data_IF_543853295218
#
_entry.id   IF_543853295218
#
_cell.length_a   1.000
_cell.length_b   1.000
_cell.length_c   1.000
_cell.angle_alpha   90.00
_cell.angle_beta   90.00
_cell.angle_gamma   90.00
#
_symmetry.space_group_name_H-M   'P 1'
#
loop_
_entity.id
_entity.type
_entity.pdbx_description
1 polymer ?
#
# COMPACT_ATOMS: atom_id res chain seq x y z
N UNK A 1 -0.35 -4.64 -6.32
CA UNK A 1 -1.09 -3.23 -6.04
C UNK A 1 -0.27 -2.24 -7.55
N UNK A 2 -1.48 -1.73 -8.18
CA UNK A 2 -0.40 -1.10 -9.05
C UNK A 2 0.99 -0.02 -9.23
N UNK A 3 1.72 -0.76 -9.80
CA UNK A 3 3.15 -0.39 -10.48
C UNK A 3 2.63 1.62 -10.39
N UNK A 4 2.83 2.34 -9.68
CA UNK A 4 2.80 3.65 -9.78
C UNK A 4 4.45 4.52 -10.65
N UNK A 5 5.23 3.44 -10.60
CA UNK A 5 6.55 3.91 -11.30
C UNK A 5 6.68 2.78 -12.56
N UNK A 6 7.02 3.40 -13.29
CA UNK A 6 7.74 2.04 -14.53
C UNK A 6 9.25 2.17 -14.15
N UNK A 7 9.92 0.45 -14.20
CA UNK A 7 11.57 0.59 -13.59
C UNK A 7 12.29 1.42 -15.27
N UNK A 8 11.64 1.59 -16.25
CA UNK A 8 12.42 2.22 -16.90
C UNK A 8 12.56 3.68 -16.78
N UNK A 9 11.70 4.24 -15.63
CA UNK A 9 11.97 5.78 -14.96
C UNK A 9 12.90 6.02 -14.11
N UNK A 10 13.12 4.81 -13.45
CA UNK A 10 13.98 4.72 -12.28
C UNK A 10 14.76 5.46 -12.39
N UNK A 11 15.67 6.68 -10.98
CA UNK A 11 16.84 7.70 -11.67
C UNK A 11 18.01 7.01 -10.95
N UNK A 12 18.54 6.31 -12.84
CA UNK A 12 19.65 5.12 -12.67
C UNK A 12 20.89 6.35 -11.81
N UNK A 13 21.09 7.23 -11.99
CA UNK A 13 22.33 7.92 -11.63
C UNK A 13 22.16 7.75 -9.76
N UNK A 14 21.44 8.29 -9.44
CA UNK A 14 20.94 8.15 -8.21
C UNK A 14 21.39 6.98 -7.34
N UNK A 15 20.68 5.94 -7.86
CA UNK A 15 20.76 4.78 -7.40
C UNK A 15 22.05 4.39 -7.58
N UNK A 16 23.30 4.58 -8.45
CA UNK A 16 24.19 4.24 -8.78
C UNK A 16 25.35 4.59 -7.77
N UNK A 17 25.13 5.97 -7.57
CA UNK A 17 25.49 7.05 -6.53
C UNK A 17 25.44 6.83 -5.15
N UNK A 18 23.92 5.71 -4.43
CA UNK A 18 23.89 5.12 -3.69
C UNK A 18 24.44 3.86 -3.60
N UNK A 19 25.35 3.36 -4.73
CA UNK A 19 25.99 1.94 -4.81
C UNK A 19 25.14 0.84 -4.82
N UNK A 20 23.86 0.75 -4.83
CA UNK A 20 22.93 -0.11 -5.65
C UNK A 20 22.36 -0.37 -6.75
N UNK A 21 23.20 0.36 -7.53
CA UNK A 21 23.16 0.05 -8.74
C UNK A 21 24.31 -0.21 -9.69
N UNK A 22 24.80 -1.06 -10.42
CA UNK A 22 26.07 -1.22 -11.48
C UNK A 22 26.42 -2.30 -12.09
N UNK A 23 27.21 -1.84 -13.14
CA UNK A 23 26.88 -2.95 -13.66
C UNK A 23 25.48 -3.41 -14.64
N UNK A 24 24.89 -2.14 -15.55
CA UNK A 24 23.53 -2.47 -15.94
C UNK A 24 22.72 -3.61 -14.68
N UNK A 25 22.52 -3.44 -13.47
CA UNK A 25 21.84 -4.65 -12.71
C UNK A 25 21.77 -3.55 -11.00
N UNK A 26 19.95 -3.33 -11.06
CA UNK A 26 19.55 -3.12 -10.06
C UNK A 26 20.34 -3.97 -8.66
N UNK A 27 20.93 -3.75 -7.76
CA UNK A 27 21.52 -4.38 -6.62
C UNK A 27 20.76 -4.31 -5.27
N UNK A 28 19.08 -4.53 -5.66
CA UNK A 28 18.02 -4.49 -4.75
C UNK A 28 17.12 -5.63 -4.60
N UNK A 29 17.11 -6.50 -3.38
CA UNK A 29 15.94 -7.36 -3.34
C UNK A 29 14.91 -7.45 -4.21
N UNK A 30 14.27 -8.71 -4.79
CA UNK A 30 12.96 -7.98 -5.46
C UNK A 30 11.58 -7.48 -4.62
N UNK A 31 11.84 -7.60 -3.70
CA UNK A 31 10.70 -7.07 -2.30
C UNK A 31 11.09 -5.24 -2.49
N UNK A 32 12.26 -4.93 -2.51
CA UNK A 32 12.36 -3.51 -2.39
C UNK A 32 11.98 -2.72 -3.95
N UNK A 33 12.29 -3.57 -5.06
CA UNK A 33 12.54 -3.19 -6.34
C UNK A 33 10.84 -2.93 -6.06
N UNK A 34 9.96 -3.95 -5.87
CA UNK A 34 8.21 -3.72 -5.63
C UNK A 34 8.08 -2.73 -4.78
N UNK A 35 8.30 -2.31 -3.66
CA UNK A 35 7.82 -1.25 -2.77
C UNK A 35 8.29 -0.04 -3.79
N UNK A 36 9.60 0.15 -4.30
CA UNK A 36 9.80 1.89 -4.99
C UNK A 36 8.45 1.32 -6.32
N UNK A 37 8.78 0.51 -6.60
CA UNK A 37 7.74 0.89 -8.17
C UNK A 37 6.44 0.79 -7.60
N UNK A 38 5.91 0.42 -6.55
CA UNK A 38 4.72 0.92 -5.52
C UNK A 38 4.31 2.37 -5.20
N UNK A 39 5.53 3.33 -4.93
CA UNK A 39 5.54 4.21 -4.56
C UNK A 39 5.87 4.11 -2.92
N UNK A 40 6.12 3.31 -2.74
CA UNK A 40 6.27 2.77 -1.12
C UNK A 40 7.67 2.95 -0.47
N UNK A 41 7.99 2.83 0.57
CA UNK A 41 9.17 2.89 1.77
C UNK A 41 9.35 1.51 1.26
N UNK A 42 11.16 1.24 0.83
CA UNK A 42 12.07 -0.03 1.48
C UNK A 42 11.48 -0.71 2.90
N UNK A 43 12.08 -1.71 2.83
CA UNK A 43 12.84 -2.38 4.60
C UNK A 43 14.30 -1.20 4.61
N UNK A 44 14.61 -1.56 5.57
CA UNK A 44 16.37 -0.68 5.94
C UNK A 44 16.90 -1.65 5.06
N UNK A 45 17.97 -0.37 4.26
CA UNK A 45 18.84 -0.93 2.89
C UNK A 45 20.02 -0.17 4.09
N UNK A 46 20.95 -1.13 3.59
CA UNK A 46 22.33 -0.86 4.24
C UNK A 46 23.08 0.01 2.91
N UNK A 47 23.06 0.94 2.83
CA UNK A 47 23.86 1.84 2.01
C UNK A 47 25.53 2.36 1.76
N UNK A 48 26.33 1.80 0.77
CA UNK A 48 27.68 1.84 1.18
C UNK A 48 28.22 2.65 0.41
N UNK A 49 29.56 3.67 1.16
CA UNK A 49 30.53 4.14 0.07
C UNK A 49 29.67 5.11 -0.32
N UNK A 50 28.94 6.01 0.02
CA UNK A 50 28.12 7.35 -0.34
C UNK A 50 28.91 8.40 -0.08
N UNK A 51 29.15 9.43 -1.62
CA UNK A 51 30.37 10.15 -1.55
C UNK A 51 29.68 11.47 -2.25
N UNK A 52 29.70 12.60 -1.66
CA UNK A 52 29.80 13.67 -2.09
C UNK A 52 30.58 15.04 -1.97
N UNK A 53 30.46 16.28 -2.39
CA UNK A 53 31.06 17.08 -2.04
C UNK A 53 31.52 17.59 -1.07
N UNK A 54 32.99 16.62 -0.12
CA UNK A 54 33.30 17.14 0.40
C UNK A 54 33.18 16.28 1.80
N UNK A 55 32.44 15.20 1.89
CA UNK A 55 31.81 14.08 2.82
C UNK A 55 32.02 12.48 2.04
N UNK A 56 32.15 11.59 2.70
CA UNK A 56 32.28 10.20 2.41
C UNK A 56 31.44 9.62 3.61
N UNK A 57 30.90 8.53 3.46
CA UNK A 57 29.93 8.26 4.91
C UNK A 57 30.01 6.47 4.22
N UNK A 58 30.50 5.72 4.87
CA UNK A 58 31.36 4.47 4.92
C UNK A 58 29.97 3.85 4.34
N UNK A 59 29.14 3.81 5.67
CA UNK A 59 27.91 2.87 5.96
C UNK A 59 26.65 3.97 6.32
N UNK A 60 25.60 3.99 5.18
CA UNK A 60 24.02 4.64 6.10
C UNK A 60 23.00 3.82 6.15
N UNK A 61 21.96 3.29 6.86
CA UNK A 61 21.12 2.59 7.13
C UNK A 61 19.74 3.22 6.74
N UNK A 62 19.38 3.27 5.66
CA UNK A 62 18.15 3.66 5.27
C UNK A 62 17.09 3.09 4.61
N UNK A 63 15.64 3.46 5.13
CA UNK A 63 14.74 3.25 3.47
C UNK A 63 14.49 4.35 2.66
N UNK A 64 14.33 3.92 1.37
CA UNK A 64 14.22 4.12 -0.07
C UNK A 64 12.99 4.82 -0.22
N UNK A 65 12.24 5.63 -0.83
CA UNK A 65 11.00 5.73 -1.70
C UNK A 65 11.35 6.61 -2.92
N UNK A 66 10.18 6.25 -4.55
CA UNK A 66 9.96 7.11 -5.18
C UNK A 66 8.93 8.63 -4.91
N UNK A 67 9.41 9.04 -5.69
CA UNK A 67 8.42 10.66 -5.62
C UNK A 67 8.62 11.01 -7.13
N UNK A 68 7.44 11.60 -7.27
CA UNK A 68 7.18 12.32 -8.86
C UNK A 68 7.05 13.56 -8.65
N UNK A 69 8.13 14.40 -9.32
CA UNK A 69 8.09 15.61 -8.75
C UNK A 69 6.83 16.49 -9.85
N UNK A 70 6.56 17.64 -9.97
CA UNK A 70 5.45 18.50 -10.47
C UNK A 70 6.42 18.39 -11.71
N UNK A 71 7.65 18.36 -12.22
CA UNK A 71 7.50 18.38 -13.32
C UNK A 71 7.69 16.88 -14.20
N UNK A 72 7.02 15.77 -13.46
CA UNK A 72 7.01 14.39 -13.71
C UNK A 72 8.16 13.61 -14.20
N UNK A 73 9.37 13.93 -13.22
CA UNK A 73 10.84 13.76 -12.67
C UNK A 73 10.26 12.87 -11.60
N UNK A 74 11.23 11.50 -11.86
CA UNK A 74 11.53 10.59 -10.87
C UNK A 74 12.16 10.53 -9.92
N UNK A 75 12.18 10.94 -8.66
CA UNK A 75 13.30 11.46 -7.51
C UNK A 75 13.27 10.11 -5.97
N UNK A 76 14.46 9.86 -6.29
CA UNK A 76 14.71 9.02 -5.60
C UNK A 76 14.88 9.67 -3.76
N UNK A 77 13.62 9.34 -2.62
CA UNK A 77 14.15 9.83 -1.35
C UNK A 77 14.48 9.16 -0.70
N UNK A 78 15.49 9.39 -0.16
CA UNK A 78 16.04 8.93 1.39
C UNK A 78 15.91 8.91 3.09
N UNK A 79 15.74 7.91 3.64
CA UNK A 79 14.92 8.25 4.53
C UNK A 79 15.59 7.32 5.43
N UNK A 80 16.50 8.49 6.11
CA UNK A 80 18.04 8.04 7.43
C UNK A 80 16.85 7.41 8.58
N UNK A 81 17.97 6.45 9.43
CA UNK A 81 17.59 6.26 10.98
C UNK A 81 17.61 7.84 11.52
N UNK A 82 17.05 8.77 12.15
CA UNK A 82 16.83 9.74 12.62
C UNK A 82 17.09 9.31 14.29
N UNK A 83 18.41 10.16 15.11
CA UNK A 83 18.68 10.05 16.18
C UNK A 83 17.06 10.47 17.10
N UNK A 84 16.25 11.21 17.08
CA UNK A 84 15.39 11.72 17.54
C UNK A 84 14.02 12.02 16.49
N UNK A 85 12.50 11.80 17.17
CA UNK A 85 11.90 11.85 16.06
C UNK A 85 11.67 13.47 15.22
N UNK A 86 11.65 13.54 14.14
CA UNK A 86 11.75 14.78 13.72
C UNK A 86 10.32 15.85 13.60
N UNK A 87 10.07 16.57 13.91
CA UNK A 87 8.71 17.38 13.94
C UNK A 87 7.85 17.80 12.74
N UNK A 88 6.93 17.35 12.29
CA UNK A 88 6.24 16.90 11.44
C UNK A 88 5.27 18.41 11.12
N UNK A 89 5.63 19.27 9.58
CA UNK A 89 4.43 20.43 10.51
C UNK A 89 3.16 20.67 10.17
N UNK A 90 2.29 19.24 9.59
CA UNK A 90 0.97 19.41 9.68
C UNK A 90 0.42 18.55 11.23
N UNK A 91 1.68 18.21 12.15
CA UNK A 91 1.25 17.58 13.54
C UNK A 91 1.59 18.58 14.56
N UNK A 92 0.56 18.95 15.66
CA UNK A 92 1.40 19.35 17.02
C UNK A 92 2.11 18.58 17.64
N UNK A 93 2.83 18.80 18.96
CA UNK A 93 3.50 17.84 19.90
C UNK A 93 2.80 16.91 20.32
N UNK A 94 1.20 16.85 20.91
CA UNK A 94 0.47 16.09 21.76
C UNK A 94 -0.05 14.55 20.53
N UNK A 95 -0.18 15.17 19.01
CA UNK A 95 -0.26 14.26 17.83
C UNK A 95 1.03 13.74 17.71
N UNK A 96 2.19 14.15 17.61
CA UNK A 96 3.32 13.66 17.20
C UNK A 96 2.99 12.61 18.53
N UNK A 97 3.27 12.61 19.58
CA UNK A 97 3.43 12.19 20.75
C UNK A 97 2.34 10.83 20.95
N UNK A 98 1.54 10.94 20.72
CA UNK A 98 0.41 9.55 20.15
C UNK A 98 0.89 8.82 19.47
N UNK A 99 1.16 9.20 18.19
CA UNK A 99 1.68 8.32 17.33
C UNK A 99 3.22 8.15 17.47
N UNK A 100 3.91 8.38 18.16
CA UNK A 100 5.36 8.03 18.66
C UNK A 100 4.81 6.80 19.74
N UNK A 101 3.96 6.98 20.61
CA UNK A 101 3.37 5.47 21.44
C UNK A 101 2.76 4.48 21.18
N UNK A 102 2.25 5.12 19.83
CA UNK A 102 1.27 3.60 19.30
C UNK A 102 -0.15 3.95 19.92
N UNK A 103 -0.70 4.63 20.17
CA UNK A 103 -1.70 5.08 20.51
C UNK A 103 -3.28 4.77 19.74
N UNK A 104 -2.27 5.99 18.59
CA UNK A 104 -2.89 6.09 17.37
C UNK A 104 -1.56 5.64 16.40
N UNK A 105 -2.59 4.74 15.74
CA UNK A 105 -1.73 4.45 14.73
C UNK A 105 -1.51 5.25 12.85
N UNK A 106 -2.56 6.23 13.03
CA UNK A 106 -2.66 7.47 12.40
C UNK A 106 -3.29 8.64 12.34
N UNK A 107 -2.67 10.02 11.90
CA UNK A 107 -3.99 11.24 12.50
C UNK A 107 -4.41 11.86 11.10
N UNK A 108 -5.62 12.26 10.73
CA UNK A 108 -5.88 12.45 9.47
C UNK A 108 -5.64 14.15 9.72
N UNK A 109 -5.37 14.56 8.87
CA UNK A 109 -5.59 16.17 8.46
C UNK A 109 -6.03 16.69 6.83
N UNK A 110 -7.34 17.63 7.04
CA UNK A 110 -7.54 17.82 6.04
C UNK A 110 -6.52 19.17 5.53
N UNK A 111 -5.99 19.22 3.79
CA UNK A 111 -5.11 19.41 3.50
C UNK A 111 -5.37 20.11 2.16
N UNK A 112 -5.49 21.42 1.80
CA UNK A 112 -6.05 22.00 0.79
C UNK A 112 -5.12 21.98 -0.78
N UNK A 113 -5.91 21.46 -1.54
CA UNK A 113 -5.64 21.83 -3.01
C UNK A 113 -5.97 22.75 -3.46
N UNK A 114 -5.60 22.45 -4.34
CA UNK A 114 -6.06 23.75 -5.90
C UNK A 114 -7.39 24.12 -5.85
N UNK A 115 -7.46 25.61 -6.30
CA UNK A 115 -8.62 25.10 -6.63
C UNK A 115 -10.09 25.09 -5.20
N UNK A 116 -9.77 25.71 -4.13
CA UNK A 116 -10.33 25.40 -2.77
C UNK A 116 -11.42 23.86 -2.51
N UNK A 117 -10.56 23.24 -3.12
CA UNK A 117 -10.86 21.49 -2.53
C UNK A 117 -9.85 21.03 -1.39
N UNK A 118 -10.34 20.15 -0.74
CA UNK A 118 -9.52 19.97 0.54
C UNK A 118 -9.04 17.91 0.12
N UNK A 119 -8.75 17.19 0.25
CA UNK A 119 -8.17 16.14 0.28
C UNK A 119 -8.21 15.73 2.10
N UNK A 120 -8.02 14.25 2.29
CA UNK A 120 -7.78 13.94 3.53
C UNK A 120 -6.49 13.42 3.40
N UNK A 121 -5.54 13.38 3.97
CA UNK A 121 -4.07 13.18 4.31
C UNK A 121 -3.72 12.67 5.64
N UNK A 122 -3.54 11.19 5.47
CA UNK A 122 -3.33 10.50 7.02
C UNK A 122 -1.67 10.82 7.30
N UNK A 123 -1.47 10.51 8.24
CA UNK A 123 0.24 10.54 8.84
C UNK A 123 0.64 9.48 9.96
N UNK A 124 1.13 8.78 9.44
CA UNK A 124 1.71 7.94 10.49
C UNK A 124 3.18 7.71 10.99
N UNK A 125 3.36 7.30 11.98
CA UNK A 125 5.01 7.42 12.96
C UNK A 125 5.83 5.96 12.60
N UNK A 126 6.54 6.02 11.61
CA UNK A 126 7.78 4.97 11.32
C UNK A 126 8.81 5.20 11.72
N UNK A 127 8.74 3.73 13.40
CA UNK A 127 9.28 3.60 14.55
C UNK A 127 11.20 2.81 13.78
N UNK A 128 11.11 2.34 13.01
CA UNK A 128 12.85 2.22 12.19
C UNK A 128 13.19 3.69 11.77
N UNK A 129 12.62 4.53 11.43
CA UNK A 129 13.39 5.88 10.82
C UNK A 129 13.09 6.96 11.89
N UNK A 130 12.51 6.39 12.89
CA UNK A 130 11.79 7.68 13.80
C UNK A 130 11.78 8.94 12.71
N UNK A 131 10.86 9.07 11.77
CA UNK A 131 9.65 9.68 11.20
C UNK A 131 8.47 9.47 10.92
N UNK A 132 8.05 10.92 10.15
CA UNK A 132 7.04 10.70 10.13
C UNK A 132 6.48 10.66 8.89
N UNK A 133 5.25 9.25 8.10
CA UNK A 133 5.00 9.16 6.91
C UNK A 133 3.35 9.42 6.55
N UNK A 134 3.54 10.53 5.60
CA UNK A 134 2.29 11.11 4.78
C UNK A 134 1.70 10.54 3.81
N UNK A 135 0.18 10.11 3.68
CA UNK A 135 -0.44 9.61 2.15
C UNK A 135 -1.75 10.34 1.99
N UNK A 136 -1.52 10.64 0.76
CA UNK A 136 -3.04 11.33 0.33
C UNK A 136 -4.26 9.84 0.65
N UNK A 137 -5.31 9.79 0.93
CA UNK A 137 -5.84 8.73 1.46
C UNK A 137 -6.66 8.43 0.20
N UNK A 138 -7.06 9.46 -0.81
CA UNK A 138 -7.54 9.09 -2.76
C UNK A 138 -6.68 8.64 -3.06
N UNK A 139 -5.57 8.80 -2.76
CA UNK A 139 -4.23 7.75 -3.91
C UNK A 139 -4.18 6.26 -3.62
N UNK A 140 -4.60 5.70 -2.37
CA UNK A 140 -4.72 4.27 -2.04
C UNK A 140 -5.42 3.80 -2.74
N UNK A 141 -4.98 2.83 -3.14
CA UNK A 141 -5.36 1.50 -4.33
C UNK A 141 -5.90 0.39 -3.00
N UNK A 142 -6.96 0.21 -2.94
CA UNK A 142 -7.62 -0.99 -2.51
C UNK A 142 -7.40 -2.28 -2.88
N UNK A 143 -7.10 -3.19 -2.14
CA UNK A 143 -7.28 -4.64 -3.42
C UNK A 143 -8.88 -4.53 -3.56
N UNK A 144 -9.20 -5.32 -4.66
CA UNK A 144 -10.55 -6.15 -5.21
C UNK A 144 -11.23 -7.15 -4.20
N UNK A 145 -9.91 -7.59 -4.30
CA UNK A 145 -10.29 -8.98 -3.20
C UNK A 145 -9.02 -9.16 -2.16
N UNK A 146 -9.76 -9.82 -0.88
CA UNK A 146 -8.37 -10.51 -0.15
C UNK A 146 -8.72 -11.98 0.08
N UNK A 147 -7.83 -12.76 0.08
CA UNK A 147 -8.41 -14.05 0.23
C UNK A 147 -9.72 -14.35 -1.00
N UNK A 148 -9.60 -14.16 -1.87
CA UNK A 148 -11.01 -14.23 -2.85
C UNK A 148 -12.33 -13.72 -2.79
N UNK A 149 -12.34 -13.40 -1.41
CA UNK A 149 -13.37 -12.38 -0.91
C UNK A 149 -13.63 -10.78 -1.42
N UNK A 150 -14.45 -10.49 -1.60
CA UNK A 150 -14.82 -9.00 -2.23
C UNK A 150 -14.77 -8.18 -1.22
N UNK A 151 -14.36 -7.67 -1.35
CA UNK A 151 -14.41 -6.12 -0.55
C UNK A 151 -15.38 -5.44 -0.90
N UNK A 152 -15.83 -5.22 -0.03
CA UNK A 152 -17.47 -4.11 -0.04
C UNK A 152 -16.80 -2.92 0.05
N UNK A 153 -17.48 -1.29 -1.09
CA UNK A 153 -17.20 -0.61 -0.69
C UNK A 153 -16.63 0.83 0.11
N UNK A 154 -17.66 0.26 1.37
CA UNK A 154 -17.06 0.55 2.63
C UNK A 154 -15.84 0.28 3.41
N UNK A 155 -15.41 -0.90 2.80
CA UNK A 155 -14.41 -2.02 3.70
C UNK A 155 -13.21 -1.52 2.44
N UNK A 156 -13.19 -0.99 1.16
CA UNK A 156 -12.22 -0.76 0.62
C UNK A 156 -12.21 0.79 1.18
N UNK A 157 -12.76 1.69 1.15
CA UNK A 157 -12.98 2.99 2.09
C UNK A 157 -12.51 2.93 3.46
N UNK A 158 -12.51 2.44 4.17
CA UNK A 158 -11.86 2.01 5.14
C UNK A 158 -10.34 1.74 5.29
N UNK A 159 -10.13 0.50 4.64
CA UNK A 159 -9.00 0.26 3.84
C UNK A 159 -8.03 1.49 3.65
N UNK A 160 -8.45 2.24 2.62
CA UNK A 160 -8.22 3.73 1.97
C UNK A 160 -7.84 4.72 2.92
N UNK A 161 -8.63 4.70 4.34
CA UNK A 161 -7.95 5.71 5.47
C UNK A 161 -7.36 4.95 6.36
N UNK A 162 -6.46 3.61 6.16
CA UNK A 162 -5.88 3.37 7.12
C UNK A 162 -6.63 2.21 8.42
N UNK A 163 -7.78 2.33 8.13
CA UNK A 163 -8.91 1.90 9.26
C UNK A 163 -8.42 0.06 9.00
N UNK A 164 -8.93 -0.41 10.40
CA UNK A 164 -8.58 -1.98 10.51
C UNK A 164 -10.28 -2.56 9.93
N UNK A 165 -9.83 -3.26 8.96
CA UNK A 165 -10.62 -4.27 8.37
C UNK A 165 -10.81 -5.61 9.15
N UNK A 166 -12.02 -6.27 9.11
CA UNK A 166 -12.16 -7.52 9.35
C UNK A 166 -13.46 -8.16 8.63
N UNK A 167 -12.53 -9.53 7.79
CA UNK A 167 -13.16 -9.98 7.09
C UNK A 167 -13.72 -11.42 7.26
N UNK A 168 -14.96 -12.14 7.04
CA UNK A 168 -15.66 -12.72 7.18
C UNK A 168 -14.73 -14.11 7.82
N UNK A 169 -14.15 -15.09 6.72
CA UNK A 169 -13.14 -15.61 7.37
C UNK A 169 -12.40 -15.80 8.88
N UNK A 170 -12.37 -14.21 9.03
CA UNK A 170 -11.69 -13.48 10.64
C UNK A 170 -10.01 -12.79 9.91
N UNK A 171 -9.59 -12.77 8.75
CA UNK A 171 -8.56 -11.59 8.30
C UNK A 171 -8.54 -10.49 8.62
N UNK A 172 -7.85 -10.00 9.56
CA UNK A 172 -7.74 -8.56 9.68
C UNK A 172 -6.43 -7.82 9.19
N UNK A 173 -6.92 -6.59 8.33
CA UNK A 173 -5.70 -6.19 8.12
C UNK A 173 -6.17 -4.49 8.28
N UNK A 174 -4.85 -3.51 7.85
CA UNK A 174 -4.84 -2.27 7.53
C UNK A 174 -3.70 -1.86 6.76
N UNK A 175 -3.84 -0.74 6.15
CA UNK A 175 -3.39 -0.07 5.55
C UNK A 175 -2.51 0.72 5.78
N UNK A 176 -0.97 0.50 5.49
CA UNK A 176 0.13 1.21 6.52
C UNK A 176 1.21 1.79 5.45
N UNK A 177 1.11 3.61 5.62
CA UNK A 177 1.92 3.58 4.38
C UNK A 177 3.68 3.57 4.73
N UNK A 178 4.04 3.79 6.04
CA UNK A 178 5.45 3.18 6.72
C UNK A 178 5.63 1.30 6.22
N UNK A 179 5.05 0.80 5.98
CA UNK A 179 4.90 -0.62 5.63
C UNK A 179 5.53 -0.98 4.20
N UNK A 180 6.80 -1.90 4.35
CA UNK A 180 6.68 -1.58 2.17
C UNK A 180 5.90 -2.73 1.24
N UNK A 181 4.99 -3.78 2.51
CA UNK A 181 3.77 -3.79 1.89
C UNK A 181 2.35 -3.49 1.70
N UNK A 182 2.42 -2.14 2.28
CA UNK A 182 1.35 -1.53 2.29
C UNK A 182 0.61 -1.69 3.37
N UNK A 183 0.72 -2.91 3.97
CA UNK A 183 -0.55 -3.13 5.38
C UNK A 183 0.33 -3.98 6.33
N UNK A 184 -0.11 -4.40 7.20
CA UNK A 184 0.10 -5.20 8.12
C UNK A 184 -1.42 -6.21 8.10
N UNK A 185 -1.18 -7.38 8.82
CA UNK A 185 -2.02 -8.23 8.96
C UNK A 185 -1.88 -9.35 10.16
N UNK A 186 -3.02 -9.95 10.66
CA UNK A 186 -2.97 -10.68 11.98
C UNK A 186 -2.66 -12.08 11.25
N UNK A 187 -1.99 -12.40 9.41
CA UNK A 187 -1.88 -13.22 8.82
C UNK A 187 -0.51 -12.87 8.10
N UNK A 188 0.15 -13.99 8.25
CA UNK A 188 1.55 -13.79 7.00
C UNK A 188 1.19 -13.84 6.04
N UNK A 189 0.24 -14.38 5.14
CA UNK A 189 0.04 -14.03 3.47
C UNK A 189 -1.33 -13.94 3.27
N UNK A 190 -1.65 -13.40 2.31
CA UNK A 190 -2.89 -13.02 1.89
C UNK A 190 -2.81 -12.91 0.01
N UNK A 191 -3.65 -13.58 -0.29
CA UNK A 191 -3.76 -13.17 -1.78
C UNK A 191 -4.67 -12.04 -1.87
N UNK A 192 -4.12 -11.07 -2.56
CA UNK A 192 -5.01 -10.04 -3.26
C UNK A 192 -5.55 -10.29 -4.75
N UNK A 193 -6.25 -9.53 -5.09
CA UNK A 193 -6.95 -8.78 -6.43
C UNK A 193 -6.62 -7.55 -6.68
N UNK A 194 -6.52 -7.48 -7.67
CA UNK A 194 -6.88 -5.69 -8.26
C UNK A 194 -7.13 -5.70 -9.33
N UNK A 195 -7.68 -4.60 -9.80
CA UNK A 195 -8.44 -4.03 -11.29
C UNK A 195 -6.96 -3.27 -11.58
N UNK A 196 -6.43 -4.08 -12.90
CA UNK A 196 -5.32 -3.76 -13.49
C UNK A 196 -5.58 -3.55 -14.69
N UNK A 197 -5.42 -2.32 -15.69
CA UNK A 197 -5.55 -2.18 -16.91
C UNK A 197 -6.97 -3.58 -17.85
N UNK A 198 -8.41 -3.24 -17.08
CA UNK A 198 -9.51 -3.54 -17.69
C UNK A 198 -9.96 -5.49 -17.10
N UNK A 199 -8.67 -5.98 -16.51
CA UNK A 199 -8.48 -7.40 -16.13
C UNK A 199 -8.25 -7.43 -14.35
N UNK A 200 -8.91 -8.41 -13.49
CA UNK A 200 -8.47 -8.91 -12.45
C UNK A 200 -7.00 -9.47 -12.25
N UNK A 201 -6.29 -8.67 -11.89
CA UNK A 201 -4.85 -9.42 -11.49
C UNK A 201 -4.30 -9.63 -9.90
N UNK A 202 -4.09 -10.84 -9.85
CA UNK A 202 -3.57 -11.79 -8.57
C UNK A 202 -2.07 -11.65 -8.14
N UNK A 203 -2.40 -11.78 -6.39
CA UNK A 203 -0.65 -11.23 -5.79
C UNK A 203 -0.72 -11.90 -4.72
N UNK A 204 -0.21 -12.63 -4.43
CA UNK A 204 0.29 -13.42 -3.61
C UNK A 204 1.32 -12.52 -2.37
N UNK A 205 1.05 -12.17 -1.65
CA UNK A 205 1.86 -11.33 -0.21
C UNK A 205 1.90 -12.31 0.72
N UNK A 206 3.62 -12.16 1.28
CA UNK A 206 4.54 -13.01 2.05
C UNK A 206 4.64 -12.21 2.97
N UNK A 207 4.84 -12.34 4.01
CA UNK A 207 5.63 -11.62 5.19
C UNK A 207 5.72 -10.06 5.65
N UNK A 208 3.93 -10.69 5.68
CA UNK A 208 3.30 -9.34 5.79
C UNK A 208 3.41 -9.22 7.29
N UNK A 209 3.50 -8.02 7.77
CA UNK A 209 3.82 -7.56 9.05
C UNK A 209 2.52 -7.78 10.00
N UNK A 210 2.69 -8.42 11.43
CA UNK A 210 1.60 -7.96 12.47
C UNK A 210 1.41 -6.98 12.70
N UNK A 211 -0.49 -6.83 13.18
CA UNK A 211 -1.21 -5.88 12.99
C UNK A 211 -0.29 -4.89 14.62
N UNK A 212 0.52 -5.40 15.75
CA UNK A 212 1.14 -4.91 16.61
C UNK A 212 2.31 -5.84 16.53
N UNK A 213 3.06 -4.77 17.52
CA UNK A 213 4.59 -5.52 17.88
C UNK A 213 3.96 -7.14 18.79
N UNK A 214 3.24 -7.09 19.54
CA UNK A 214 2.93 -8.29 20.26
C UNK A 214 1.76 -8.97 20.07
N UNK A 215 1.33 -8.72 18.93
CA UNK A 215 0.34 -9.44 17.93
C UNK A 215 0.91 -10.90 17.61
N UNK A 216 0.54 -11.91 17.95
CA UNK A 216 1.13 -13.28 17.09
C UNK A 216 -0.23 -13.29 15.85
N UNK A 217 0.96 -13.68 14.99
CA UNK A 217 0.46 -13.91 13.32
C UNK A 217 -0.71 -15.40 13.76
N UNK A 218 -1.52 -15.54 13.42
CA UNK A 218 -2.30 -16.45 12.87
C UNK A 218 -2.24 -17.25 12.01
N UNK A 219 -2.43 -19.02 11.56
CA UNK A 219 -2.41 -19.66 10.31
C UNK A 219 -3.25 -18.65 9.33
N UNK A 220 -2.31 -18.60 8.15
CA UNK A 220 -3.35 -17.96 6.97
C UNK A 220 -3.91 -18.99 5.49
N UNK A 221 -3.40 -20.18 6.32
CA UNK A 221 -4.18 -21.35 5.52
C UNK A 221 -5.79 -21.83 5.70
N UNK A 222 -6.55 -20.20 5.23
CA UNK A 222 -7.85 -20.66 5.40
C UNK A 222 -8.46 -21.45 4.44
N UNK A 223 -9.28 -21.98 4.58
CA UNK A 223 -10.33 -22.64 3.18
C UNK A 223 -10.58 -21.30 1.97
N UNK A 224 -10.83 -20.14 2.15
CA UNK A 224 -10.52 -19.46 1.51
C UNK A 224 -9.46 -18.65 0.86
N UNK A 225 -8.31 -18.49 1.52
CA UNK A 225 -6.79 -18.46 1.15
C UNK A 225 -6.60 -19.13 0.40
N UNK A 226 -6.66 -20.51 0.68
CA UNK A 226 -6.71 -21.94 -0.25
C UNK A 226 -6.65 -21.89 -1.75
N UNK A 227 -8.32 -21.65 -1.50
CA UNK A 227 -8.56 -21.42 -2.57
C UNK A 227 -8.43 -20.28 -3.81
N UNK A 228 -7.82 -19.26 -3.04
CA UNK A 228 -7.83 -17.87 -3.75
C UNK A 228 -6.26 -18.11 -4.54
N UNK A 229 -5.77 -19.09 -3.80
CA UNK A 229 -3.85 -19.64 -3.99
C UNK A 229 -4.16 -20.15 -5.31
N UNK A 230 -5.09 -21.34 -4.74
CA UNK A 230 -5.32 -22.17 -6.23
C UNK A 230 -5.96 -21.54 -7.61
N UNK A 231 -6.77 -20.68 -7.91
CA UNK A 231 -7.39 -20.02 -8.48
C UNK A 231 -6.06 -18.95 -9.02
N UNK A 232 -5.54 -18.47 -8.18
CA UNK A 232 -4.21 -17.38 -9.42
C UNK A 232 -3.09 -18.26 -9.66
N UNK A 233 -2.67 -19.75 -9.00
CA UNK A 233 -1.86 -20.61 -9.60
C UNK A 233 -2.63 -21.36 -10.88
N UNK A 234 -4.04 -21.16 -11.23
CA UNK A 234 -4.66 -21.83 -12.52
C UNK A 234 -4.95 -23.31 -12.30
N UNK A 235 -5.48 -23.49 -11.22
CA UNK A 235 -5.59 -24.48 -11.06
C UNK A 235 -6.80 -25.24 -10.82
N UNK A 236 -7.65 -24.26 -11.29
CA UNK A 236 -8.97 -25.08 -11.21
C UNK A 236 -9.78 -23.91 -12.16
N UNK A 237 -11.00 -24.77 -13.25
CA UNK A 237 -11.62 -23.67 -14.29
C UNK A 237 -12.37 -22.41 -14.01
N UNK A 238 -12.30 -21.37 -14.67
CA UNK A 238 -13.57 -20.39 -14.75
C UNK A 238 -14.80 -20.59 -14.55
N UNK A 239 -15.33 -20.77 -13.42
CA UNK A 239 -16.61 -21.55 -12.96
C UNK A 239 -17.38 -19.50 -13.66
N UNK A 240 -17.82 -20.17 -14.90
CA UNK A 240 -19.38 -19.46 -15.40
C UNK A 240 -20.12 -19.11 -13.96
N UNK A 241 -20.02 -17.82 -13.55
CA UNK A 241 -21.36 -17.17 -13.44
C UNK A 241 -22.07 -16.47 -14.43
N UNK A 242 -22.53 -17.40 -15.78
CA UNK A 242 -23.35 -16.28 -16.45
C UNK A 242 -24.10 -15.18 -15.39
N UNK A 243 -24.23 -14.04 -15.76
CA UNK A 243 -24.54 -13.03 -15.96
C UNK A 243 -25.57 -12.84 -16.84
N UNK A 244 -27.09 -13.78 -16.41
CA UNK A 244 -28.18 -14.09 -16.87
C UNK A 244 -28.92 -12.63 -17.27
N UNK A 245 -28.38 -11.61 -18.45
CA UNK A 245 -29.62 -11.19 -18.72
C UNK A 245 -30.80 -11.52 -19.42
N UNK A 246 -31.45 -11.93 -18.74
CA UNK A 246 -32.83 -12.31 -19.24
C UNK A 246 -34.15 -12.72 -18.57
N UNK A 247 -34.64 -11.56 -17.81
CA UNK A 247 -36.95 -11.78 -17.64
C UNK A 247 -36.42 -9.76 -17.64
N UNK A 248 -37.05 -9.40 -19.10
CA UNK A 248 -37.96 -8.27 -19.06
C UNK A 248 -39.26 -8.90 -18.55
N UNK A 249 -40.23 -7.97 -17.86
CA UNK A 249 -41.24 -8.30 -17.55
C UNK A 249 -41.81 -7.08 -17.22
N UNK A 250 -42.44 -6.12 -18.54
CA UNK A 250 -42.79 -5.08 -18.32
C UNK A 250 -44.27 -5.79 -18.45
N UNK A 251 -45.27 -4.49 -17.51
CA UNK A 251 -46.27 -4.12 -16.77
C UNK A 251 -47.45 -4.27 -17.50
N UNK A 252 -48.33 -5.12 -17.84
CA UNK A 252 -49.92 -5.03 -18.76
C UNK A 252 -50.40 -3.25 -18.06
N UNK A 253 -50.71 -2.94 -19.04
CA UNK A 253 -51.34 -1.71 -19.54
C UNK A 253 -53.16 -1.89 -19.02
N UNK A 254 -53.69 -1.75 -17.81
CA UNK A 254 -54.85 -1.72 -17.52
C UNK A 254 -55.79 -0.74 -18.09
N UNK A 255 -56.44 -1.16 -18.86
CA UNK A 255 -57.70 -0.41 -19.94
C UNK A 255 -58.89 0.29 -18.72
N UNK A 256 -58.89 1.64 -18.84
CA UNK A 256 -59.83 2.05 -18.18
C UNK A 256 -60.88 1.35 -18.62
N UNK A 257 -62.36 1.31 -17.73
CA UNK A 257 -63.44 1.43 -18.09
C UNK A 257 -63.93 2.68 -18.18
N UNK A 258 -64.94 3.02 -19.60
CA UNK A 258 -65.25 4.25 -19.84
C UNK A 258 -67.20 3.65 -19.17
N UNK A 259 -68.07 4.30 -18.74
CA UNK A 259 -69.16 4.70 -18.84
C UNK A 259 -69.53 5.88 -19.32
#
# INVERSE_FOLDING_TARGET
MKSQFNINELPINELAALGIYRENQLLLEPGEISSLLSGRRTTLISLHELKGQGFSIERLDARLSLHRANSGAVELLIHPIYKHPRAHPLLNEQEMSVLISGDRAFIAKSVEREEGRSTMYNIEYDKITRDFVGYDVSKVQAPERVNGMLLSEEEKSAFQRGELIQLTDGTKLQHRASEPKGMISDRKALVLSVLLDGGISYLLLQGIRALGEDSQQIDHRTPAFNAALSEMEGDKPASKREISAGEIQAPPLARGLGR
#
